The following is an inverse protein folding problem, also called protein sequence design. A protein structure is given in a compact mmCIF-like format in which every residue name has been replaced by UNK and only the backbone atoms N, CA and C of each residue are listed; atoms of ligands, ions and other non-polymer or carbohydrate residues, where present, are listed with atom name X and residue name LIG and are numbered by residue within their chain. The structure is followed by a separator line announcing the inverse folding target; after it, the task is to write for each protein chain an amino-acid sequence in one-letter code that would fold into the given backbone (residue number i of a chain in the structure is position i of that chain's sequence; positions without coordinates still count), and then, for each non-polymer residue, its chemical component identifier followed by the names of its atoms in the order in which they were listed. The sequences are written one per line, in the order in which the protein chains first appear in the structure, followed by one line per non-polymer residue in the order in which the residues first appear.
data_IF_503478449365
#
_entry.id   IF_503478449365
#
_cell.length_a   1.000
_cell.length_b   1.000
_cell.length_c   1.000
_cell.angle_alpha   90.00
_cell.angle_beta   90.00
_cell.angle_gamma   90.00
#
_symmetry.space_group_name_H-M   'P 1'
#
loop_
_entity.id
_entity.type
_entity.pdbx_description
1 polymer ?
#
# COMPACT_ATOMS: atom_id res chain seq x y z
N UNK A 1 -16.07 16.95 -1.82
CA UNK A 1 -16.81 17.35 -2.85
C UNK A 1 -18.11 17.03 -3.18
N UNK A 2 -18.51 16.09 -3.06
CA UNK A 2 -19.95 15.64 -2.87
C UNK A 2 -20.85 16.92 -2.38
N UNK A 3 -20.61 17.89 -1.54
CA UNK A 3 -21.65 18.82 -1.29
C UNK A 3 -21.32 19.72 -2.54
N UNK A 4 -20.02 20.64 -3.12
CA UNK A 4 -19.74 20.75 -4.26
C UNK A 4 -20.62 20.93 -5.47
N UNK A 5 -21.16 19.34 -5.60
CA UNK A 5 -21.61 18.47 -6.46
C UNK A 5 -22.93 18.80 -6.68
N UNK A 6 -23.25 19.32 -5.16
CA UNK A 6 -24.93 19.30 -4.90
C UNK A 6 -25.49 17.71 -4.56
N UNK A 7 -25.00 17.00 -4.33
CA UNK A 7 -25.15 15.62 -3.80
C UNK A 7 -25.78 15.99 -2.22
N UNK A 8 -24.68 16.27 -1.63
CA UNK A 8 -24.96 16.26 -0.02
C UNK A 8 -25.66 17.40 0.11
N UNK A 9 -26.62 17.99 0.92
CA UNK A 9 -27.69 19.16 1.46
C UNK A 9 -28.08 18.93 2.90
N UNK A 10 -27.95 19.93 3.49
CA UNK A 10 -28.64 20.37 4.95
C UNK A 10 -29.78 19.05 4.87
N UNK A 11 -30.85 19.21 3.94
CA UNK A 11 -32.46 18.60 3.94
C UNK A 11 -31.78 16.75 4.13
N UNK A 12 -30.78 16.04 3.32
CA UNK A 12 -30.45 14.71 3.53
C UNK A 12 -29.66 14.30 4.10
N UNK A 13 -28.84 15.36 4.41
CA UNK A 13 -27.95 14.70 5.88
C UNK A 13 -28.37 14.92 7.35
N UNK A 14 -28.97 15.79 7.59
CA UNK A 14 -29.16 16.76 8.65
C UNK A 14 -28.54 17.48 9.13
N UNK A 15 -27.02 17.78 8.34
CA UNK A 15 -25.82 18.25 8.77
C UNK A 15 -25.77 20.10 8.28
N UNK A 16 -24.81 21.07 8.75
CA UNK A 16 -24.57 22.14 8.06
C UNK A 16 -23.51 22.31 7.34
N UNK A 17 -24.00 21.12 5.95
CA UNK A 17 -22.58 20.71 5.05
C UNK A 17 -22.52 22.57 4.24
N UNK A 18 -23.32 23.19 4.08
CA UNK A 18 -23.21 24.57 4.11
C UNK A 18 -21.58 24.93 4.26
N UNK A 19 -21.50 24.75 5.80
CA UNK A 19 -20.58 25.41 6.87
C UNK A 19 -19.01 24.19 6.25
N UNK A 20 -19.04 23.29 6.01
CA UNK A 20 -17.88 22.23 6.31
C UNK A 20 -16.17 23.37 5.79
N UNK A 21 -15.71 22.66 7.29
CA UNK A 21 -14.88 23.56 7.65
C UNK A 21 -14.93 24.13 8.75
N UNK A 22 -16.04 24.84 9.51
CA UNK A 22 -16.23 25.55 10.17
C UNK A 22 -16.46 24.11 11.55
N UNK A 23 -16.40 25.48 13.16
CA UNK A 23 -16.46 24.21 14.35
C UNK A 23 -17.82 23.74 14.56
N UNK A 24 -18.91 24.84 13.90
CA UNK A 24 -20.22 23.57 13.98
C UNK A 24 -20.92 22.93 12.81
N UNK A 25 -19.82 22.65 11.68
CA UNK A 25 -19.60 21.43 11.22
C UNK A 25 -19.14 20.45 11.57
N UNK A 26 -18.23 20.82 11.97
CA UNK A 26 -17.21 19.93 12.77
C UNK A 26 -17.42 18.53 13.78
N UNK A 27 -18.28 19.80 14.99
CA UNK A 27 -18.87 19.07 15.90
C UNK A 27 -20.02 17.94 15.97
N UNK A 28 -21.03 19.06 15.15
CA UNK A 28 -22.58 17.85 14.50
C UNK A 28 -21.46 16.71 13.70
N UNK A 29 -20.61 16.66 12.73
CA UNK A 29 -20.19 15.58 11.95
C UNK A 29 -19.55 14.66 12.88
N UNK A 30 -18.67 14.97 14.10
CA UNK A 30 -18.00 14.44 14.92
C UNK A 30 -18.73 13.44 15.98
N UNK A 31 -19.68 14.26 16.19
CA UNK A 31 -20.75 13.96 17.10
C UNK A 31 -21.22 12.52 16.78
N UNK A 32 -22.49 13.11 15.75
CA UNK A 32 -22.95 12.28 14.90
C UNK A 32 -22.14 10.96 14.78
N UNK A 33 -21.21 11.02 13.97
CA UNK A 33 -20.82 9.46 13.65
C UNK A 33 -20.25 8.70 14.79
N UNK A 34 -19.44 9.30 16.11
CA UNK A 34 -19.31 8.69 17.40
C UNK A 34 -20.33 8.42 17.96
N UNK A 35 -21.62 8.71 17.64
CA UNK A 35 -22.94 8.31 18.57
C UNK A 35 -23.70 7.41 17.44
N UNK A 36 -23.67 7.21 16.02
CA UNK A 36 -24.19 6.70 15.39
C UNK A 36 -26.07 7.07 15.31
N UNK A 37 -25.97 8.32 15.07
CA UNK A 37 -26.92 9.47 14.61
C UNK A 37 -27.18 9.42 13.90
N UNK A 38 -28.38 9.69 12.96
CA UNK A 38 -29.16 10.20 11.61
C UNK A 38 -27.45 10.16 10.82
N UNK A 39 -27.30 10.72 9.57
CA UNK A 39 -26.91 10.32 8.68
C UNK A 39 -24.98 10.19 9.12
N UNK A 40 -24.83 10.19 10.71
CA UNK A 40 -23.30 9.79 11.34
C UNK A 40 -23.57 8.36 11.36
N UNK A 41 -24.55 7.82 11.62
CA UNK A 41 -24.74 6.34 11.29
C UNK A 41 -24.01 5.32 10.30
N UNK A 42 -24.05 6.13 9.09
CA UNK A 42 -24.05 5.58 8.34
C UNK A 42 -22.29 6.00 7.61
N UNK A 43 -22.28 7.33 7.83
CA UNK A 43 -20.98 7.84 8.13
C UNK A 43 -19.42 6.57 8.83
N UNK A 44 -20.13 6.37 9.91
CA UNK A 44 -19.46 5.33 10.77
C UNK A 44 -19.10 4.06 10.03
N UNK A 45 -19.92 3.67 9.25
CA UNK A 45 -19.26 2.33 8.33
C UNK A 45 -17.84 2.88 7.51
N UNK A 46 -17.63 3.90 7.25
CA UNK A 46 -16.38 4.06 6.48
C UNK A 46 -16.94 5.21 5.17
N UNK A 47 -15.54 5.33 4.25
CA UNK A 47 -15.93 5.84 2.95
C UNK A 47 -16.61 5.12 2.13
N UNK A 48 -16.11 3.79 2.10
CA UNK A 48 -16.63 3.33 0.91
C UNK A 48 -18.45 2.71 1.18
N UNK A 49 -18.56 2.30 1.95
CA UNK A 49 -19.86 2.10 2.11
C UNK A 49 -20.73 3.00 2.27
N UNK A 50 -20.14 4.46 2.68
CA UNK A 50 -21.07 5.86 2.31
C UNK A 50 -21.48 6.19 1.11
N UNK A 51 -20.51 6.11 0.46
CA UNK A 51 -20.23 6.18 -1.21
C UNK A 51 -21.27 5.26 -1.83
N UNK A 52 -21.57 4.04 -1.61
CA UNK A 52 -22.40 3.25 -2.26
C UNK A 52 -23.62 3.46 -1.56
N UNK A 53 -24.06 4.06 -0.27
CA UNK A 53 -25.74 4.20 0.17
C UNK A 53 -25.66 5.56 -0.28
N UNK A 54 -24.92 6.48 -0.68
CA UNK A 54 -25.47 7.82 -1.11
C UNK A 54 -25.43 7.56 -2.82
N UNK A 55 -25.09 6.49 -3.64
CA UNK A 55 -25.36 6.48 -4.47
C UNK A 55 -26.62 5.28 -5.51
N UNK A 56 -27.12 4.23 -3.73
CA UNK A 56 -28.12 3.69 -3.74
C UNK A 56 -29.42 4.74 -3.24
N UNK A 57 -29.72 5.51 -2.61
CA UNK A 57 -30.63 6.20 -2.45
C UNK A 57 -31.10 7.60 -2.97
N UNK A 58 -33.02 7.54 -3.07
CA UNK A 58 -32.62 8.83 -3.86
C UNK A 58 -32.41 9.97 -3.65
N UNK A 59 -32.70 10.33 -1.91
CA UNK A 59 -32.49 11.49 -0.74
C UNK A 59 -31.12 12.26 -1.96
N UNK A 60 -30.20 11.88 -2.19
CA UNK A 60 -29.10 12.09 -2.47
C UNK A 60 -29.20 12.78 -4.01
N UNK A 61 -30.47 12.96 -4.61
CA UNK A 61 -30.70 13.36 -5.50
C UNK A 61 -30.00 13.01 -7.31
N UNK A 62 -30.60 13.43 -8.21
CA UNK A 62 -30.00 12.38 -9.43
C UNK A 62 -28.93 12.57 -9.83
N UNK A 63 -27.89 13.26 -9.18
CA UNK A 63 -26.68 13.51 -8.99
C UNK A 63 -25.93 12.28 -8.46
N UNK A 64 -26.43 11.60 -7.26
CA UNK A 64 -25.82 10.51 -6.49
C UNK A 64 -24.92 9.79 -7.40
N UNK A 65 -25.09 9.37 -8.32
CA UNK A 65 -24.16 8.15 -9.11
C UNK A 65 -22.44 8.55 -9.08
N UNK A 66 -22.36 9.84 -8.89
CA UNK A 66 -20.84 10.62 -8.84
C UNK A 66 -20.16 10.15 -7.81
N UNK A 67 -21.16 9.30 -6.47
CA UNK A 67 -20.00 9.11 -5.32
C UNK A 67 -19.52 7.68 -5.82
N UNK A 68 -20.23 7.05 -6.36
CA UNK A 68 -19.43 5.85 -7.10
C UNK A 68 -18.31 6.42 -7.73
N UNK A 69 -18.12 7.60 -8.80
CA UNK A 69 -17.26 7.88 -8.68
C UNK A 69 -15.66 8.51 -7.87
N UNK A 70 -16.52 8.95 -7.25
CA UNK A 70 -15.25 9.57 -5.78
C UNK A 70 -14.73 8.12 -5.32
N UNK A 71 -15.58 7.08 -4.89
CA UNK A 71 -14.97 5.89 -4.44
C UNK A 71 -14.05 4.96 -5.33
N UNK A 72 -14.05 4.67 -6.80
CA UNK A 72 -13.18 4.40 -7.25
C UNK A 72 -11.71 4.81 -7.90
N UNK A 73 -11.85 6.65 -6.95
CA UNK A 73 -10.81 7.29 -7.32
C UNK A 73 -10.38 7.33 -6.24
N UNK A 74 -10.52 7.36 -4.81
CA UNK A 74 -10.44 7.17 -3.59
C UNK A 74 -9.92 6.17 -2.86
N UNK A 75 -10.26 4.53 -3.36
CA UNK A 75 -10.55 3.45 -2.93
C UNK A 75 -10.03 2.36 -4.33
N UNK A 76 -8.73 2.99 -5.10
CA UNK A 76 -8.13 2.44 -6.37
C UNK A 76 -8.58 1.19 -6.87
N UNK A 77 -8.30 0.32 -5.44
CA UNK A 77 -8.76 -1.34 -5.92
C UNK A 77 -10.09 -1.90 -5.94
N UNK A 78 -10.22 -2.55 -7.08
CA UNK A 78 -10.98 -2.59 -7.45
C UNK A 78 -11.75 -4.08 -6.79
N UNK A 79 -11.38 -4.95 -6.62
CA UNK A 79 -11.29 -6.31 -6.50
C UNK A 79 -12.14 -6.27 -4.65
N UNK A 80 -13.00 -7.37 -4.11
CA UNK A 80 -13.35 -7.86 -3.13
C UNK A 80 -13.38 -7.23 -1.92
N UNK A 81 -12.01 -7.63 -1.91
CA UNK A 81 -11.12 -7.68 -0.95
C UNK A 81 -10.65 -6.48 -0.81
N UNK A 82 -11.00 -4.96 -1.69
CA UNK A 82 -10.49 -3.38 -1.19
C UNK A 82 -11.02 -2.75 0.28
N UNK A 83 -10.77 -2.40 0.27
CA UNK A 83 -10.86 -1.20 1.31
C UNK A 83 -10.21 -0.17 2.32
N UNK A 84 -8.91 0.45 1.44
CA UNK A 84 -7.68 1.27 1.84
C UNK A 84 -8.34 2.37 0.97
N UNK A 85 -8.41 3.48 1.98
CA UNK A 85 -8.06 4.51 0.63
C UNK A 85 -6.69 4.84 0.53
N UNK A 86 -6.44 5.68 -1.07
CA UNK A 86 -5.04 5.92 -0.93
C UNK A 86 -4.42 7.22 0.50
N UNK A 87 -3.52 6.70 1.06
CA UNK A 87 -2.85 7.39 2.04
C UNK A 87 -1.84 8.09 1.19
N UNK A 88 -1.33 8.43 0.27
CA UNK A 88 -0.46 8.93 -0.47
C UNK A 88 -0.70 8.62 -1.87
N UNK A 89 -1.19 9.71 -2.41
CA UNK A 89 -1.82 9.64 -4.19
C UNK A 89 -0.67 8.97 -4.96
N UNK A 90 -0.99 7.53 -5.47
CA UNK A 90 -0.31 6.72 -6.65
C UNK A 90 -0.26 7.43 -7.59
N UNK A 91 -1.02 9.02 -8.09
CA UNK A 91 -1.39 9.09 -9.35
C UNK A 91 -0.09 9.47 -10.33
N UNK A 92 1.26 8.98 -9.82
CA UNK A 92 2.15 9.28 -10.50
C UNK A 92 2.99 8.39 -10.39
N UNK A 93 3.59 7.34 -11.08
CA UNK A 93 4.39 6.28 -11.35
C UNK A 93 5.71 6.25 -11.70
N UNK A 94 6.57 7.83 -11.30
CA UNK A 94 7.75 7.88 -12.32
C UNK A 94 8.49 7.14 -12.19
N UNK A 95 8.90 6.57 -11.84
CA UNK A 95 10.11 5.75 -11.39
C UNK A 95 10.19 4.21 -10.80
N UNK A 96 10.88 3.32 -10.76
CA UNK A 96 11.23 1.83 -10.29
C UNK A 96 10.32 1.74 -9.06
N UNK A 97 10.61 2.63 -8.24
CA UNK A 97 10.62 2.36 -6.54
C UNK A 97 8.99 2.70 -6.51
N UNK A 98 8.24 3.71 -7.46
CA UNK A 98 6.92 4.13 -6.76
C UNK A 98 6.81 2.77 -7.89
N UNK A 99 6.64 2.55 -9.08
CA UNK A 99 5.67 1.34 -9.53
C UNK A 99 6.19 -0.17 -8.85
N UNK A 100 7.13 -0.03 -8.23
CA UNK A 100 7.39 -1.60 -6.89
C UNK A 100 6.30 -1.07 -6.38
N UNK A 101 6.07 0.25 -5.34
CA UNK A 101 4.82 0.26 -4.35
C UNK A 101 3.69 0.09 -5.44
N UNK A 102 3.44 0.13 -6.43
CA UNK A 102 2.33 0.15 -7.01
C UNK A 102 1.82 -1.50 -6.88
N UNK A 103 3.24 -1.96 -7.50
CA UNK A 103 2.63 -3.39 -7.67
C UNK A 103 1.92 -4.17 -6.08
N UNK A 104 3.07 -3.67 -4.97
CA UNK A 104 2.51 -4.34 -3.62
C UNK A 104 1.30 -3.42 -3.39
N UNK A 105 0.54 -2.24 -3.43
CA UNK A 105 -0.47 -1.88 -3.08
C UNK A 105 -1.71 -2.54 -4.01
N UNK A 106 -1.43 -3.11 -5.09
CA UNK A 106 -2.96 -3.78 -5.84
C UNK A 106 -2.66 -5.17 -4.70
N UNK A 107 -2.09 -5.94 -4.49
CA UNK A 107 -1.66 -6.78 -4.00
C UNK A 107 -1.67 -6.99 -2.35
N UNK A 108 -1.38 -6.20 -1.75
CA UNK A 108 -1.50 -5.64 0.00
C UNK A 108 -2.99 -6.37 0.44
N UNK A 109 -2.55 -7.24 1.87
CA UNK A 109 -4.23 -7.12 2.82
C UNK A 109 -4.24 -5.69 3.10
N UNK A 110 -3.77 -4.86 4.03
CA UNK A 110 -4.05 -3.34 4.38
C UNK A 110 -3.35 -2.74 3.61
N UNK A 111 -3.63 -1.29 3.75
CA UNK A 111 -2.95 -0.11 3.24
C UNK A 111 -1.44 0.18 3.15
N UNK A 112 -0.75 -0.52 2.27
CA UNK A 112 1.06 -0.44 2.63
C UNK A 112 1.62 1.09 2.66
N UNK A 113 0.84 2.09 1.61
CA UNK A 113 1.37 3.51 2.10
C UNK A 113 1.10 4.26 3.06
N UNK A 114 0.73 3.45 4.64
CA UNK A 114 0.96 4.27 5.71
C UNK A 114 2.22 4.14 6.16
N UNK A 115 3.50 3.44 5.34
CA UNK A 115 4.38 3.22 5.48
C UNK A 115 5.40 4.25 4.72
N UNK A 116 6.35 4.85 6.33
CA UNK A 116 7.53 5.87 5.70
C UNK A 116 8.71 5.07 4.86
N UNK A 117 8.71 3.84 5.12
CA UNK A 117 10.07 2.96 4.10
C UNK A 117 9.20 3.37 2.63
N UNK A 118 8.03 3.32 2.37
CA UNK A 118 7.31 3.24 1.06
C UNK A 118 7.96 4.67 0.41
N UNK A 119 7.50 5.90 2.10
CA UNK A 119 8.59 7.01 1.22
C UNK A 119 9.44 7.76 1.27
N UNK A 120 10.17 7.12 1.62
CA UNK A 120 11.35 7.06 2.07
C UNK A 120 12.40 6.48 0.75
N UNK A 121 11.93 5.76 0.07
CA UNK A 121 12.31 5.35 -1.41
C UNK A 121 11.58 6.42 -2.63
N UNK A 122 10.89 7.75 -2.53
CA UNK A 122 11.01 8.26 -3.29
C UNK A 122 10.99 9.94 -2.90
N UNK A 123 12.28 9.79 -3.73
CA UNK A 123 12.85 11.18 -4.19
C UNK A 123 12.19 12.35 -3.15
N UNK A 124 10.83 12.50 -4.19
CA UNK A 124 9.74 13.74 -3.62
C UNK A 124 9.33 13.87 -2.63
N UNK A 125 8.90 12.88 -2.14
CA UNK A 125 8.63 12.76 -0.33
C UNK A 125 9.50 12.14 0.32
N UNK A 126 11.10 12.39 0.39
CA UNK A 126 12.19 12.67 1.01
C UNK A 126 12.26 13.97 1.51
N UNK A 127 12.49 14.55 0.57
CA UNK A 127 12.38 16.28 0.66
C UNK A 127 11.31 16.63 1.85
N UNK A 128 9.96 16.06 1.52
CA UNK A 128 9.14 16.66 2.69
C UNK A 128 8.86 16.35 3.87
N UNK A 129 9.82 15.47 4.33
CA UNK A 129 10.87 14.84 5.09
C UNK A 129 11.33 15.50 5.84
N UNK A 130 12.14 16.86 5.27
CA UNK A 130 12.56 18.00 6.07
C UNK A 130 14.06 17.45 5.53
N UNK A 131 14.56 16.32 4.82
CA UNK A 131 15.59 15.97 4.57
C UNK A 131 15.66 16.71 3.01
N UNK A 132 16.78 17.71 3.08
CA UNK A 132 17.32 17.86 1.01
C UNK A 132 18.43 17.26 0.92
N UNK A 133 18.16 16.54 0.37
CA UNK A 133 19.28 15.57 -0.29
C UNK A 133 19.09 16.29 -1.61
N UNK A 134 20.44 16.33 -2.11
CA UNK A 134 20.71 16.66 -3.70
C UNK A 134 20.10 15.77 -4.48
N UNK A 135 19.37 15.78 -5.68
CA UNK A 135 19.33 14.61 -6.01
C UNK A 135 19.63 13.57 -6.59
N UNK A 136 21.23 13.90 -7.09
CA UNK A 136 21.84 13.27 -7.52
C UNK A 136 22.44 11.93 -6.35
N UNK A 137 22.42 12.63 -5.37
CA UNK A 137 23.23 11.95 -4.27
C UNK A 137 21.82 10.57 -3.96
N UNK A 138 20.98 11.09 -3.85
CA UNK A 138 19.49 10.33 -3.45
C UNK A 138 19.40 9.08 -4.70
N UNK A 139 19.63 9.35 -5.69
CA UNK A 139 19.86 8.59 -6.88
C UNK A 139 20.93 7.35 -6.76
N UNK A 140 21.99 8.23 -6.37
CA UNK A 140 23.58 7.47 -6.51
C UNK A 140 23.25 6.02 -4.88
N UNK A 141 22.19 6.79 -3.77
CA UNK A 141 22.30 6.38 -2.72
C UNK A 141 21.67 4.84 -2.63
N UNK A 142 20.51 5.37 -4.10
CA UNK A 142 19.26 4.08 -3.94
C UNK A 142 20.00 3.04 -4.87
N UNK A 143 20.79 3.46 -5.90
CA UNK A 143 21.65 2.31 -6.75
C UNK A 143 22.43 1.44 -6.00
N UNK A 144 23.19 2.04 -5.12
CA UNK A 144 24.11 1.63 -4.06
C UNK A 144 23.29 0.42 -3.27
N UNK A 145 22.64 0.83 -2.86
CA UNK A 145 21.46 0.32 -1.71
C UNK A 145 20.94 -1.03 -2.15
N UNK A 146 20.32 -0.72 -3.68
CA UNK A 146 19.53 -1.86 -4.51
C UNK A 146 20.65 -3.59 -4.55
N UNK A 147 21.75 -2.93 -5.22
CA UNK A 147 22.90 -3.01 -5.86
C UNK A 147 23.55 -4.35 -4.88
N UNK A 148 23.91 -3.69 -3.65
CA UNK A 148 24.23 -4.67 -2.03
C UNK A 148 23.34 -5.17 -1.75
N UNK A 149 21.79 -5.03 -1.71
CA UNK A 149 20.97 -5.46 -0.80
C UNK A 149 19.81 -6.36 -1.60
N UNK A 150 19.46 -6.06 -2.78
CA UNK A 150 18.63 -7.06 -3.81
C UNK A 150 18.99 -7.47 -5.46
N UNK A 151 20.87 -6.90 -5.52
CA UNK A 151 21.37 -7.27 -6.55
C UNK A 151 21.31 -6.77 -8.15
N UNK A 152 19.92 -5.80 -7.89
CA UNK A 152 19.69 -5.03 -8.70
C UNK A 152 20.25 -3.91 -9.44
N UNK A 153 21.09 -3.73 -11.09
CA UNK A 153 21.69 -2.61 -11.23
C UNK A 153 20.38 -2.06 -12.27
N UNK A 154 19.69 -2.10 -12.44
CA UNK A 154 18.48 -1.86 -13.16
C UNK A 154 18.17 -0.08 -12.96
N UNK A 155 18.16 0.78 -13.80
CA UNK A 155 17.71 2.26 -14.16
C UNK A 155 16.30 2.49 -13.24
N UNK A 156 16.88 3.39 -12.21
CA UNK A 156 15.51 3.90 -10.92
C UNK A 156 14.38 4.62 -12.09
N UNK A 157 14.97 5.19 -12.97
CA UNK A 157 14.13 6.37 -13.86
C UNK A 157 13.40 5.52 -14.87
N UNK A 158 12.32 5.88 -15.63
CA UNK A 158 11.60 5.30 -16.60
C UNK A 158 12.74 5.43 -18.10
N UNK A 159 12.77 4.09 -18.83
CA UNK A 159 11.90 3.28 -18.72
C UNK A 159 12.34 1.91 -17.52
N UNK A 160 12.78 1.79 -16.81
CA UNK A 160 13.81 1.35 -15.81
C UNK A 160 12.02 0.98 -14.81
N UNK A 161 11.54 -0.32 -15.37
CA UNK A 161 10.69 -1.28 -14.77
C UNK A 161 10.74 -2.56 -14.09
N UNK A 162 12.18 -2.72 -14.87
CA UNK A 162 12.94 -4.05 -14.55
C UNK A 162 13.48 -4.07 -13.34
N UNK A 163 12.71 -5.57 -12.72
CA UNK A 163 13.35 -6.09 -11.02
C UNK A 163 12.13 -5.26 -10.61
N UNK A 164 11.21 -3.96 -10.54
CA UNK A 164 10.50 -3.48 -9.55
C UNK A 164 10.15 -4.50 -8.70
N UNK A 165 9.25 -6.14 -9.21
CA UNK A 165 9.34 -6.67 -8.09
C UNK A 165 10.45 -7.35 -7.30
N UNK A 166 11.68 -7.24 -7.45
CA UNK A 166 12.90 -7.49 -6.85
C UNK A 166 12.60 -6.06 -5.59
N UNK A 167 12.28 -5.12 -6.15
CA UNK A 167 12.31 -3.83 -5.51
C UNK A 167 10.99 -3.62 -4.22
N UNK A 168 9.70 -4.10 -4.65
CA UNK A 168 8.46 -4.40 -3.89
C UNK A 168 8.92 -5.20 -2.63
N UNK A 169 9.34 -6.83 -3.10
CA UNK A 169 9.55 -7.87 -2.16
C UNK A 169 10.47 -6.91 -0.91
N UNK A 170 11.47 -6.63 -1.32
CA UNK A 170 12.65 -5.38 -0.04
C UNK A 170 11.37 -4.38 0.27
N UNK A 171 10.82 -3.75 -0.19
CA UNK A 171 9.96 -2.66 0.63
C UNK A 171 9.27 -3.64 1.27
N UNK A 172 8.59 -4.98 0.90
CA UNK A 172 7.92 -5.05 1.88
C UNK A 172 8.24 -6.10 3.26
N UNK A 173 9.38 -6.57 2.93
CA UNK A 173 10.33 -7.09 4.02
C UNK A 173 10.53 -6.26 4.96
N UNK A 174 10.87 -5.01 4.52
CA UNK A 174 11.56 -3.74 5.51
C UNK A 174 9.99 -3.32 6.22
N UNK A 175 8.93 -3.41 5.71
CA UNK A 175 7.87 -2.96 6.45
C UNK A 175 7.20 -4.08 7.40
N UNK A 176 7.57 -4.89 6.97
CA UNK A 176 6.93 -6.37 8.27
C UNK A 176 7.98 -6.36 9.07
N UNK A 177 9.47 -6.10 8.49
CA UNK A 177 10.17 -6.22 9.73
C UNK A 177 9.99 -5.20 10.84
N UNK A 178 9.54 -3.28 10.81
CA UNK A 178 8.89 -2.78 11.62
C UNK A 178 8.28 -3.27 12.35
N UNK A 179 7.56 -3.89 11.67
CA UNK A 179 5.67 -4.58 12.52
C UNK A 179 6.16 -5.49 13.37
N UNK A 180 7.15 -6.78 12.95
CA UNK A 180 7.25 -7.75 13.74
C UNK A 180 8.47 -7.23 15.25
N UNK A 181 9.11 -6.25 14.87
CA UNK A 181 10.03 -5.98 15.71
C UNK A 181 9.72 -4.59 16.63
N UNK A 182 8.47 -3.68 16.41
CA UNK A 182 7.51 -3.06 16.49
C UNK A 182 8.48 -1.89 16.59
N UNK A 183 9.28 -1.18 15.70
CA UNK A 183 10.12 -0.17 15.69
C UNK A 183 8.78 0.60 14.60
N UNK A 184 9.05 2.06 15.48
CA UNK A 184 8.05 2.70 14.48
C UNK A 184 8.60 3.61 13.47
N UNK A 185 7.69 3.18 12.48
CA UNK A 185 8.07 3.39 10.98
C UNK A 185 9.13 4.90 10.92
N UNK A 186 8.85 5.87 11.62
CA UNK A 186 9.49 7.09 11.62
C UNK A 186 11.12 6.88 11.90
N UNK A 187 11.56 5.55 11.73
CA UNK A 187 12.86 5.12 11.70
C UNK A 187 13.11 4.60 10.45
N UNK A 188 12.55 4.43 9.41
CA UNK A 188 12.67 4.30 7.97
C UNK A 188 13.48 5.19 7.21
N UNK A 189 13.46 6.31 7.84
CA UNK A 189 14.48 7.10 7.35
C UNK A 189 16.09 7.18 7.77
N UNK A 190 16.17 6.31 9.04
CA UNK A 190 17.82 5.82 9.25
C UNK A 190 18.01 4.82 8.58
N UNK A 191 16.91 3.81 8.08
CA UNK A 191 17.66 2.64 6.77
C UNK A 191 18.65 3.60 6.14
N UNK A 192 17.79 4.16 5.19
CA UNK A 192 18.18 4.90 3.76
C UNK A 192 19.19 5.97 3.97
N UNK A 193 19.18 6.79 4.93
CA UNK A 193 19.66 8.50 4.87
C UNK A 193 20.57 8.22 6.27
N UNK A 194 21.89 8.32 6.41
CA UNK A 194 22.19 9.47 7.88
C UNK A 194 23.02 10.41 7.39
N UNK A 195 22.73 11.55 7.95
CA UNK A 195 23.84 12.86 7.93
C UNK A 195 25.05 12.43 8.56
N UNK A 196 25.47 11.62 9.48
CA UNK A 196 26.14 11.37 10.19
C UNK A 196 27.36 10.12 9.48
N UNK A 197 26.88 9.56 8.22
CA UNK A 197 27.78 8.90 7.22
C UNK A 197 28.33 9.61 5.96
N UNK A 198 29.53 9.33 5.59
CA UNK A 198 30.31 9.75 4.67
C UNK A 198 29.34 10.02 3.56
N UNK A 199 28.73 9.27 2.80
CA UNK A 199 28.34 8.75 1.79
C UNK A 199 26.80 8.85 1.88
N UNK A 200 26.42 9.61 3.33
CA UNK A 200 24.98 9.61 3.15
C UNK A 200 23.92 8.31 3.39
N UNK A 201 24.48 7.42 3.45
CA UNK A 201 23.67 6.32 3.67
C UNK A 201 23.56 5.65 4.52
N UNK A 202 22.57 5.22 5.31
CA UNK A 202 21.52 4.84 6.59
C UNK A 202 22.17 3.83 6.28
N UNK A 203 21.51 2.83 7.55
CA UNK A 203 21.64 1.60 7.85
C UNK A 203 20.27 0.78 8.28
N UNK A 204 20.28 -0.41 6.79
CA UNK A 204 19.21 -1.31 6.35
C UNK A 204 19.52 -2.54 7.10
N UNK A 205 20.55 -2.71 7.88
CA UNK A 205 21.01 -3.72 9.46
C UNK A 205 20.26 -3.60 10.69
N UNK A 206 20.05 -2.12 10.91
CA UNK A 206 19.37 -1.60 11.66
C UNK A 206 18.20 -2.92 12.62
N UNK A 207 17.53 -3.50 12.26
CA UNK A 207 16.53 -4.43 12.54
C UNK A 207 17.82 -5.86 13.11
N UNK A 208 18.12 -5.81 12.04
CA UNK A 208 18.74 -7.30 12.85
C UNK A 208 20.18 -6.85 13.90
N UNK A 209 20.63 -5.76 13.98
CA UNK A 209 21.50 -5.26 14.97
C UNK A 209 20.47 -4.76 16.18
N UNK A 210 19.03 -4.30 16.93
CA UNK A 210 18.17 -4.53 17.51
C UNK A 210 17.70 -5.42 17.82
N UNK A 211 17.38 -6.86 17.12
CA UNK A 211 17.00 -7.76 17.44
C UNK A 211 18.25 -8.83 18.32
N UNK A 212 19.55 -8.49 17.69
CA UNK A 212 20.20 -8.93 18.96
C UNK A 212 20.69 -8.57 19.87
N UNK A 213 20.94 -7.33 19.61
CA UNK A 213 20.87 -6.28 20.68
C UNK A 213 19.92 -6.79 21.99
N UNK A 214 18.29 -7.30 21.49
CA UNK A 214 17.16 -7.74 22.71
C UNK A 214 17.43 -8.69 23.07
N UNK A 215 17.48 -9.62 22.33
CA UNK A 215 16.90 -10.98 22.43
C UNK A 215 18.42 -12.08 22.73
N UNK A 216 19.54 -11.32 22.27
CA UNK A 216 20.84 -11.92 21.97
C UNK A 216 21.09 -13.02 21.19
N UNK A 217 19.97 -13.07 20.33
CA UNK A 217 20.16 -13.93 19.27
C UNK A 217 20.86 -13.80 17.64
N UNK A 218 21.75 -14.42 17.46
CA UNK A 218 21.72 -13.13 15.99
C UNK A 218 21.70 -14.07 15.38
N UNK A 219 21.16 -13.02 13.84
CA UNK A 219 21.00 -13.26 12.64
C UNK A 219 21.03 -12.30 11.71
N UNK A 220 21.47 -12.54 10.81
CA UNK A 220 21.91 -11.55 9.38
C UNK A 220 21.06 -10.82 8.93
N UNK A 221 20.62 -9.86 8.18
CA UNK A 221 19.51 -8.68 7.72
C UNK A 221 18.96 -9.95 6.88
N UNK A 222 19.13 -10.42 5.89
CA UNK A 222 18.70 -11.11 5.23
C UNK A 222 17.71 -12.44 5.68
N UNK A 223 18.32 -13.46 6.67
CA UNK A 223 17.41 -14.06 7.26
C UNK A 223 16.51 -13.58 8.24
N UNK A 224 16.38 -12.30 8.17
CA UNK A 224 15.62 -11.56 9.10
C UNK A 224 14.70 -11.31 8.50
N UNK A 225 14.65 -10.51 7.38
CA UNK A 225 14.31 -10.45 5.79
C UNK A 225 13.45 -11.75 5.72
N UNK A 226 13.92 -12.77 5.95
CA UNK A 226 13.27 -14.06 5.26
C UNK A 226 12.28 -14.30 6.15
N UNK A 227 12.70 -14.59 7.36
CA UNK A 227 11.89 -14.67 8.62
C UNK A 227 10.30 -14.05 8.54
N UNK A 228 10.44 -12.41 8.11
CA UNK A 228 9.17 -11.45 7.71
C UNK A 228 8.45 -12.16 6.56
N UNK A 229 8.98 -12.84 5.50
CA UNK A 229 7.89 -13.48 4.75
C UNK A 229 6.68 -14.56 5.66
N UNK A 230 6.96 -14.96 6.44
CA UNK A 230 6.18 -15.83 7.14
C UNK A 230 4.77 -14.95 7.56
N UNK A 231 4.66 -14.14 8.28
CA UNK A 231 3.09 -13.39 8.27
C UNK A 231 3.02 -12.98 7.55
N UNK A 232 3.48 -12.19 6.56
CA UNK A 232 2.94 -11.63 5.60
C UNK A 232 2.22 -12.82 4.66
N UNK A 233 2.88 -14.37 4.63
CA UNK A 233 2.24 -15.27 4.11
C UNK A 233 0.59 -16.39 4.43
N UNK A 234 1.14 -15.96 5.58
CA UNK A 234 0.29 -16.59 6.59
C UNK A 234 -0.96 -15.42 6.60
N UNK A 235 -0.71 -13.81 6.09
CA UNK A 235 -2.06 -13.10 6.29
C UNK A 235 -2.58 -13.23 4.64
N UNK A 236 -1.62 -13.66 3.74
CA UNK A 236 -2.55 -14.11 2.06
C UNK A 236 -3.15 -15.34 2.36
N UNK A 237 -2.86 -16.15 2.90
CA UNK A 237 -3.26 -17.48 2.77
C UNK A 237 -4.93 -17.28 3.64
N UNK A 238 -5.22 -16.13 4.60
CA UNK A 238 -6.22 -16.80 5.24
C UNK A 238 -7.40 -15.53 4.12
N UNK A 239 -6.59 -14.51 3.93
CA UNK A 239 -6.95 -13.83 3.09
C UNK A 239 -7.79 -15.05 1.70
N UNK A 240 -6.91 -15.59 0.94
CA UNK A 240 -6.92 -16.65 0.04
C UNK A 240 -8.50 -17.63 0.46
N UNK A 241 -8.36 -18.04 1.66
CA UNK A 241 -9.07 -18.85 2.69
C UNK A 241 -10.31 -18.07 2.79
N UNK A 242 -10.66 -16.96 2.77
CA UNK A 242 -11.93 -16.29 3.01
C UNK A 242 -12.22 -16.27 1.32
N UNK A 243 -11.95 -16.39 -0.14
CA UNK A 243 -11.64 -15.94 -1.04
C UNK A 243 -11.49 -15.00 -1.76
N UNK A 244 -10.09 -14.56 -1.17
CA UNK A 244 -9.26 -13.58 -2.06
C UNK A 244 -8.75 -14.27 -3.42
N UNK A 245 -8.77 -13.54 -4.64
CA UNK A 245 -7.91 -14.12 -5.71
C UNK A 245 -7.16 -13.09 -6.58
N UNK A 246 -6.41 -13.73 -7.85
CA UNK A 246 -5.84 -12.45 -8.42
C UNK A 246 -6.69 -11.49 -8.96
N UNK A 247 -7.68 -11.99 -9.22
CA UNK A 247 -8.76 -11.08 -9.85
C UNK A 247 -9.41 -9.93 -8.75
N UNK A 248 -8.94 -10.22 -7.94
CA UNK A 248 -9.16 -9.04 -7.01
C UNK A 248 -8.21 -8.35 -6.18
N UNK A 249 -7.07 -8.54 -6.88
CA UNK A 249 -5.79 -7.77 -6.89
C UNK A 249 -5.64 -6.79 -8.50
N UNK A 250 -6.59 -6.00 -8.18
CA UNK A 250 -6.97 -5.32 -9.38
C UNK A 250 -7.09 -3.61 -9.43
N UNK A 251 -6.74 -2.71 -9.84
CA UNK A 251 -7.44 -1.11 -10.06
C UNK A 251 -8.44 -1.00 -11.04
N UNK A 252 -9.62 -0.02 -10.89
CA UNK A 252 -10.29 0.40 -10.91
C UNK A 252 -9.70 1.17 -12.44
N UNK A 253 -10.41 1.08 -13.21
CA UNK A 253 -10.04 1.71 -14.68
C UNK A 253 -9.95 3.44 -14.74
N UNK A 254 -10.80 3.70 -13.48
CA UNK A 254 -9.91 5.49 -12.75
C UNK A 254 -8.48 5.66 -12.91
N UNK A 255 -8.42 4.49 -12.19
CA UNK A 255 -6.66 4.78 -11.90
C UNK A 255 -5.64 5.27 -13.27
N UNK A 256 -6.05 4.41 -14.10
CA UNK A 256 -5.09 4.23 -15.54
C UNK A 256 -5.04 5.84 -15.90
N UNK A 257 -6.65 6.54 -16.50
CA UNK A 257 -6.43 7.62 -17.60
C UNK A 257 -5.35 8.77 -16.45
N UNK A 258 -5.51 9.16 -15.31
CA UNK A 258 -4.85 10.17 -14.33
C UNK A 258 -3.06 9.43 -14.25
N UNK A 259 -2.76 8.23 -14.31
CA UNK A 259 -1.58 8.02 -14.09
C UNK A 259 -0.41 7.52 -14.61
N UNK A 260 1.00 8.82 -14.89
CA UNK A 260 2.02 8.35 -15.62
C UNK A 260 3.35 8.58 -15.50
N UNK A 261 3.50 8.06 -16.16
CA UNK A 261 5.27 7.91 -15.64
C UNK A 261 6.13 9.37 -15.89
N UNK A 262 7.38 9.55 -15.84
CA UNK A 262 8.45 10.67 -16.07
C UNK A 262 8.74 11.60 -17.05
N UNK A 263 7.70 10.54 -18.44
CA UNK A 263 7.78 11.27 -19.47
C UNK A 263 6.44 11.42 -19.90
N UNK A 264 5.70 11.34 -19.03
CA UNK A 264 3.91 11.48 -19.72
C UNK A 264 3.63 10.18 -20.47
N UNK A 265 4.25 8.97 -20.20
CA UNK A 265 3.57 8.03 -21.07
C UNK A 265 2.14 7.22 -19.43
N UNK A 266 1.63 7.05 -20.48
CA UNK A 266 0.79 6.24 -19.33
C UNK A 266 0.78 4.80 -19.34
N UNK A 267 0.77 4.79 -17.83
CA UNK A 267 0.98 3.20 -17.39
C UNK A 267 -0.33 2.67 -17.86
N UNK A 268 0.10 1.09 -18.43
CA UNK A 268 -1.13 0.10 -19.16
C UNK A 268 -1.34 -0.17 -18.36
N UNK A 269 -3.09 -1.20 -18.10
CA UNK A 269 -3.28 -2.44 -17.05
C UNK A 269 -2.76 -3.27 -17.21
N UNK A 270 -2.47 -3.93 -18.55
CA UNK A 270 -1.46 -5.22 -18.67
C UNK A 270 -0.06 -5.34 -18.33
N UNK A 271 0.34 -3.90 -18.04
CA UNK A 271 1.98 -3.63 -17.71
C UNK A 271 1.78 -3.71 -15.94
N UNK A 272 0.48 -3.15 -14.91
CA UNK A 272 0.68 -3.25 -13.81
C UNK A 272 0.36 -4.91 -13.18
N UNK A 273 -0.88 -5.62 -14.44
CA UNK A 273 -1.00 -7.14 -14.05
C UNK A 273 -0.05 -8.19 -14.37
N UNK A 274 1.17 -7.78 -15.14
CA UNK A 274 2.34 -8.30 -15.60
C UNK A 274 2.97 -8.48 -14.35
N UNK A 275 3.70 -7.40 -13.60
CA UNK A 275 4.16 -7.12 -12.48
C UNK A 275 3.83 -7.70 -11.77
N UNK A 276 2.01 -7.44 -11.11
CA UNK A 276 1.87 -8.41 -10.33
C UNK A 276 1.90 -10.05 -10.03
N UNK A 277 1.74 -10.49 -11.29
CA UNK A 277 2.12 -11.94 -11.88
C UNK A 277 3.93 -12.05 -11.48
N UNK A 278 4.24 -11.48 -12.19
CA UNK A 278 5.94 -11.67 -11.55
C UNK A 278 6.22 -11.68 -10.37
N UNK A 279 5.37 -10.76 -9.40
CA UNK A 279 5.90 -10.49 -8.01
C UNK A 279 4.88 -11.73 -7.46
N UNK A 280 3.97 -12.35 -7.56
CA UNK A 280 3.97 -13.36 -6.90
C UNK A 280 4.72 -14.70 -7.48
N UNK A 281 5.32 -15.06 -8.61
CA UNK A 281 5.97 -16.03 -9.00
C UNK A 281 7.55 -15.42 -7.96
N UNK A 282 7.97 -14.39 -7.95
CA UNK A 282 8.95 -14.09 -6.90
C UNK A 282 8.77 -14.34 -5.63
N UNK A 283 7.69 -14.59 -5.22
CA UNK A 283 7.02 -15.32 -3.61
C UNK A 283 6.95 -16.47 -3.31
N UNK A 284 6.83 -16.83 -4.32
CA UNK A 284 6.14 -18.41 -4.20
C UNK A 284 5.09 -18.84 -4.56
N UNK A 285 4.03 -17.53 -5.14
CA UNK A 285 2.73 -17.71 -5.20
C UNK A 285 2.21 -18.31 -6.45
N UNK A 286 1.19 -18.55 -6.68
CA UNK A 286 1.09 -19.18 -8.32
C UNK A 286 0.05 -18.03 -9.08
N UNK A 287 -0.19 -18.32 -10.10
CA UNK A 287 -1.07 -16.99 -11.06
C UNK A 287 -2.26 -16.59 -10.53
N UNK A 288 -2.77 -17.46 -9.54
CA UNK A 288 -4.39 -17.14 -8.93
C UNK A 288 -3.76 -16.37 -7.41
N UNK A 289 -2.51 -16.20 -7.63
CA UNK A 289 -2.35 -15.41 -6.07
C UNK A 289 -2.42 -15.88 -4.62
N UNK A 290 -2.19 -16.97 -4.89
CA UNK A 290 -2.64 -18.04 -3.54
C UNK A 290 -0.97 -18.79 -3.69
N UNK A 291 -0.11 -18.49 -2.19
CA UNK A 291 0.69 -19.44 -1.66
C UNK A 291 1.09 -20.39 -2.14
N UNK A 292 2.06 -20.66 -3.01
CA UNK A 292 1.79 -22.58 -3.22
C UNK A 292 1.94 -23.27 -1.76
N UNK A 293 1.75 -25.16 -1.87
CA UNK A 293 2.04 -25.53 -1.26
C UNK A 293 3.17 -25.85 -0.93
N UNK A 294 4.18 -25.65 -1.98
CA UNK A 294 5.81 -26.07 -1.62
C UNK A 294 6.26 -24.77 -0.60
N UNK A 295 5.33 -23.59 -1.26
CA UNK A 295 5.85 -22.18 -0.20
C UNK A 295 5.76 -22.09 1.26
N UNK A 296 4.25 -22.88 0.99
CA UNK A 296 3.73 -22.71 2.48
C UNK A 296 4.77 -23.77 3.40
N UNK A 297 5.29 -24.50 2.73
CA UNK A 297 6.07 -26.07 3.62
C UNK A 297 7.47 -25.09 3.85
N UNK A 298 7.89 -24.45 2.84
CA UNK A 298 9.42 -23.93 3.01
C UNK A 298 9.45 -22.91 4.03
N UNK A 299 8.46 -22.03 4.18
CA UNK A 299 7.78 -20.97 5.43
C UNK A 299 7.89 -21.92 6.69
N UNK A 300 7.56 -23.45 6.90
CA UNK A 300 6.97 -24.19 7.69
C UNK A 300 5.67 -23.55 8.56
N UNK A 301 4.68 -23.48 7.40
CA UNK A 301 3.48 -23.81 7.51
C UNK A 301 2.11 -24.74 7.19
N UNK A 302 2.72 -26.04 7.10
CA UNK A 302 2.30 -26.97 6.71
C UNK A 302 1.00 -27.17 6.83
N UNK A 303 0.74 -26.95 8.05
CA UNK A 303 -0.88 -26.85 8.46
C UNK A 303 -1.57 -25.77 7.43
N UNK A 304 -1.31 -24.86 7.60
CA UNK A 304 -2.07 -24.09 6.64
C UNK A 304 -1.83 -24.45 5.41
N UNK A 305 -1.17 -24.86 4.84
CA UNK A 305 -1.30 -25.65 3.56
C UNK A 305 -2.18 -27.16 2.93
N UNK A 306 -2.10 -27.68 4.71
CA UNK A 306 -3.30 -29.02 4.53
C UNK A 306 -4.52 -28.12 4.90
N UNK A 307 -5.12 -26.97 5.64
CA UNK A 307 -6.20 -26.55 5.77
C UNK A 307 -6.48 -25.69 4.16
N UNK A 308 -5.91 -25.48 3.39
CA UNK A 308 -6.46 -24.65 2.04
C UNK A 308 -6.72 -25.91 0.93
N UNK A 309 -6.06 -26.33 1.00
CA UNK A 309 -6.01 -28.04 -0.12
C UNK A 309 -7.42 -28.60 0.68
N UNK A 310 -7.68 -28.92 2.09
CA UNK A 310 -9.01 -28.92 2.47
C UNK A 310 -9.94 -28.79 1.55
N UNK A 311 -9.79 -27.09 1.76
CA UNK A 311 -10.71 -26.13 1.33
C UNK A 311 -10.88 -26.36 -0.30
N UNK A 312 -10.56 -26.48 -1.17
CA UNK A 312 -10.03 -26.79 -2.25
C UNK A 312 -9.53 -25.10 -3.22
N UNK A 313 -8.84 -24.77 -1.86
CA UNK A 313 -8.07 -23.49 -2.59
C UNK A 313 -6.82 -23.44 -2.98
N UNK A 314 -6.06 -24.65 -2.99
CA UNK A 314 -5.05 -25.00 -3.31
C UNK A 314 -5.12 -26.41 -4.15
#
# INVERSE_FOLDING_TARGET
RLYKEGVLTPENTGWPVDKIGSQEFIEVFTHDIAYGKGFGAICAQGGPRVLEYIASHEEFGPKRGIALTHKRRLYPKAGNFSGYGTHHNLGHLFNMTQYSSALYWGIANRDPMTKHTDLCVYKERFDGLGVELESDLWYEMMRKMMQKWIGTTKPIEPPGYEDAEIVARWLWQMNFEEDCLMMCDGTARQRFWCPYTEDGIGDPEEGAKLYKAVTGHNVTQQELWKKCEVPWTLERAIACREGRRASDDIYNDEFYPDTRDNKGRQIEKEMMKSGMQKFYALIGWNSDGVPTRARLEELGMKDVADDLENRGVL
#
